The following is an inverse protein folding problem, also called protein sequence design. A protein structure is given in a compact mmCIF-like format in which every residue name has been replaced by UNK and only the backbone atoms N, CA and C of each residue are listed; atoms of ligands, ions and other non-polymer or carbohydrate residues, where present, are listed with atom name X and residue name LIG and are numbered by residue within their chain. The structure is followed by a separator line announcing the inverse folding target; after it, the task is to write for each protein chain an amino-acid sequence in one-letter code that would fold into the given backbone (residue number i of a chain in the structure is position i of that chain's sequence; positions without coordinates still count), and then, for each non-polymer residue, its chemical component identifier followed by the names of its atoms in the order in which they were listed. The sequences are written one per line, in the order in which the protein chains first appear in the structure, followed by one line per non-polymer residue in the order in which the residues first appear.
data_IF_088574441703
#
_entry.id   IF_088574441703
#
_cell.length_a   1.000
_cell.length_b   1.000
_cell.length_c   1.000
_cell.angle_alpha   90.00
_cell.angle_beta   90.00
_cell.angle_gamma   90.00
#
_symmetry.space_group_name_H-M   'P 1'
#
loop_
_entity.id
_entity.type
_entity.pdbx_description
1 polymer ?
#
# COMPACT_ATOMS: atom_id res chain seq x y z
N UNK A 1 24.82 -26.45 1.73
CA UNK A 1 23.43 -27.29 0.91
C UNK A 1 22.82 -27.08 2.40
N UNK A 2 21.56 -26.45 2.58
CA UNK A 2 20.87 -26.58 3.50
C UNK A 2 19.41 -26.89 2.61
N UNK A 3 19.06 -27.73 2.53
CA UNK A 3 17.45 -28.12 2.03
C UNK A 3 16.22 -27.48 2.63
N UNK A 4 15.98 -26.29 1.81
CA UNK A 4 14.79 -25.58 1.98
C UNK A 4 13.52 -26.82 1.58
N UNK A 5 12.82 -27.15 2.50
CA UNK A 5 11.64 -27.71 2.91
C UNK A 5 10.45 -26.83 1.95
N UNK A 6 10.40 -27.25 0.91
CA UNK A 6 9.33 -26.49 -0.16
C UNK A 6 8.38 -27.02 0.47
N UNK A 7 7.35 -26.36 1.37
CA UNK A 7 6.19 -27.10 1.79
C UNK A 7 5.37 -26.97 0.49
N UNK A 8 4.85 -28.30 0.72
CA UNK A 8 4.25 -28.52 -1.04
C UNK A 8 2.47 -28.01 -0.42
N UNK A 9 1.67 -27.80 -1.46
CA UNK A 9 0.97 -26.90 -1.48
C UNK A 9 -0.04 -28.03 -0.95
N UNK A 10 -0.95 -27.62 0.31
CA UNK A 10 -1.79 -28.30 0.98
C UNK A 10 -3.11 -28.82 0.13
N UNK A 11 -3.23 -29.84 -0.40
CA UNK A 11 -4.70 -30.38 -1.08
C UNK A 11 -6.13 -30.17 -0.45
N UNK A 12 -6.30 -29.68 -1.12
CA UNK A 12 -7.98 -29.96 -0.27
C UNK A 12 -8.51 -28.57 0.77
N UNK A 13 -7.93 -27.48 1.18
CA UNK A 13 -8.63 -26.58 1.72
C UNK A 13 -9.49 -26.08 1.03
N UNK A 14 -11.15 -25.96 1.74
CA UNK A 14 -11.79 -25.17 1.06
C UNK A 14 -11.32 -24.10 1.21
N UNK A 15 -11.17 -23.00 0.02
CA UNK A 15 -10.53 -21.71 -0.06
C UNK A 15 -11.33 -20.89 0.65
N UNK A 16 -10.77 -20.12 2.10
CA UNK A 16 -11.12 -19.30 3.27
C UNK A 16 -11.90 -18.17 2.28
N UNK A 17 -13.08 -17.90 3.04
CA UNK A 17 -14.44 -16.84 2.43
C UNK A 17 -14.00 -15.07 3.28
N UNK A 18 -13.50 -14.77 2.42
CA UNK A 18 -12.79 -13.00 2.64
C UNK A 18 -14.08 -12.42 3.23
N UNK A 19 -13.36 -11.72 4.27
CA UNK A 19 -14.43 -11.10 5.00
C UNK A 19 -14.54 -9.53 5.08
N UNK A 20 -15.56 -8.86 4.39
CA UNK A 20 -15.79 -7.56 4.21
C UNK A 20 -16.56 -6.77 4.51
N UNK A 21 -15.42 -5.94 5.96
CA UNK A 21 -16.22 -5.47 7.61
C UNK A 21 -16.67 -3.99 6.71
N UNK A 22 -17.55 -3.74 6.68
CA UNK A 22 -18.27 -2.07 7.02
C UNK A 22 -17.52 -1.20 7.11
N UNK A 23 -17.82 -0.18 6.67
CA UNK A 23 -16.85 1.23 6.89
C UNK A 23 -16.95 1.55 8.54
N UNK A 24 -18.11 1.56 8.93
CA UNK A 24 -18.06 1.75 10.11
C UNK A 24 -17.50 0.56 11.02
N UNK A 25 -17.27 -0.79 10.95
CA UNK A 25 -16.78 -1.71 11.59
C UNK A 25 -14.96 -1.53 11.25
N UNK A 26 -14.59 -1.32 10.43
CA UNK A 26 -13.54 -0.62 10.45
C UNK A 26 -12.88 0.45 11.11
N UNK A 27 -14.08 1.43 11.14
CA UNK A 27 -13.76 2.16 12.20
C UNK A 27 -13.90 2.33 13.25
N UNK A 28 -14.43 1.18 13.91
CA UNK A 28 -14.71 0.69 15.31
C UNK A 28 -13.36 -0.05 16.09
N UNK A 29 -12.89 -0.72 14.47
CA UNK A 29 -11.77 -1.75 15.14
C UNK A 29 -11.02 -0.50 15.45
N UNK A 30 -10.49 0.65 14.35
CA UNK A 30 -9.23 1.50 14.61
C UNK A 30 -9.72 2.03 15.92
N UNK A 31 -11.18 2.25 16.28
CA UNK A 31 -11.01 3.03 17.88
C UNK A 31 -10.62 2.05 18.54
N UNK A 32 -10.87 0.70 18.55
CA UNK A 32 -10.85 -0.33 19.36
C UNK A 32 -9.25 -0.48 19.70
N UNK A 33 -8.21 -0.28 18.64
CA UNK A 33 -7.09 -0.68 18.94
C UNK A 33 -6.34 0.09 20.30
N UNK A 34 -6.88 1.37 20.27
CA UNK A 34 -6.72 2.39 21.80
C UNK A 34 -6.49 2.07 23.15
N UNK A 35 -7.48 1.31 23.02
CA UNK A 35 -6.96 0.17 24.34
C UNK A 35 -5.72 -0.32 24.24
N UNK A 36 -5.54 -1.42 23.55
CA UNK A 36 -4.51 -2.23 23.06
C UNK A 36 -3.09 -1.14 23.29
N UNK A 37 -2.80 0.29 22.65
CA UNK A 37 -2.09 1.00 22.26
C UNK A 37 -3.00 2.34 22.17
N UNK A 38 -2.60 2.68 23.32
CA UNK A 38 -2.98 4.30 23.50
C UNK A 38 -1.97 5.38 22.99
N UNK A 39 -2.79 6.40 22.22
CA UNK A 39 -1.90 6.84 21.25
C UNK A 39 -0.53 7.70 22.39
N UNK A 40 -0.60 7.87 23.07
CA UNK A 40 0.30 8.50 24.07
C UNK A 40 1.41 7.70 24.25
N UNK A 41 1.38 6.48 24.34
CA UNK A 41 1.89 5.02 24.50
C UNK A 41 2.81 5.28 23.47
N UNK A 42 2.96 5.62 22.15
CA UNK A 42 3.37 6.04 20.86
C UNK A 42 4.71 6.65 21.10
N UNK A 43 4.69 7.85 22.05
CA UNK A 43 6.15 8.48 22.28
C UNK A 43 6.88 8.27 22.53
N UNK A 44 6.71 7.12 23.82
CA UNK A 44 7.77 6.12 24.49
C UNK A 44 8.70 5.63 23.61
N UNK A 45 10.19 6.23 23.82
CA UNK A 45 10.97 4.84 23.21
C UNK A 45 11.79 4.46 24.74
N UNK A 46 11.52 3.48 24.35
CA UNK A 46 11.95 2.16 24.99
C UNK A 46 12.96 1.12 24.32
N UNK A 47 14.66 1.70 24.39
CA UNK A 47 15.33 0.38 23.36
C UNK A 47 15.70 -0.22 24.29
N UNK A 48 15.66 -1.05 23.30
CA UNK A 48 16.10 -2.43 24.36
C UNK A 48 17.91 -2.37 23.73
N UNK A 49 18.75 -2.97 25.25
CA UNK A 49 20.00 -2.72 25.06
C UNK A 49 20.26 -3.71 23.78
N UNK A 50 20.96 -3.45 22.75
CA UNK A 50 21.77 -3.69 21.30
C UNK A 50 22.92 -3.46 21.04
N UNK A 51 23.77 -4.19 20.46
CA UNK A 51 24.77 -3.83 19.70
C UNK A 51 24.25 -3.54 18.13
N UNK A 52 24.09 -2.23 17.79
CA UNK A 52 24.18 -1.68 16.54
C UNK A 52 24.70 -2.13 15.08
N UNK A 53 26.13 -2.30 15.11
CA UNK A 53 26.95 -3.29 14.38
C UNK A 53 26.81 -4.16 13.85
N UNK A 54 26.31 -5.33 15.34
CA UNK A 54 26.27 -6.49 15.37
C UNK A 54 25.28 -7.19 14.61
N UNK A 55 23.99 -6.84 14.53
CA UNK A 55 22.75 -6.78 14.11
C UNK A 55 23.40 -6.18 12.45
N UNK A 56 24.23 -5.24 11.84
CA UNK A 56 24.55 -5.06 10.47
C UNK A 56 25.39 -5.91 9.85
N UNK A 57 25.97 -6.67 10.71
CA UNK A 57 27.07 -7.54 10.37
C UNK A 57 26.19 -8.97 10.38
N UNK A 58 25.24 -9.37 11.26
CA UNK A 58 24.19 -10.34 10.90
C UNK A 58 23.69 -10.18 10.01
N UNK A 59 22.83 -9.17 9.38
CA UNK A 59 22.29 -8.71 8.08
C UNK A 59 23.24 -8.51 6.89
N UNK A 60 24.67 -8.77 7.09
CA UNK A 60 25.85 -8.70 5.95
C UNK A 60 25.79 -10.44 5.68
N UNK A 61 25.80 -11.55 6.34
CA UNK A 61 26.23 -12.66 6.57
C UNK A 61 25.55 -13.39 5.21
N UNK A 62 24.56 -12.29 4.65
CA UNK A 62 23.59 -12.82 3.51
C UNK A 62 24.08 -12.29 1.78
N UNK A 63 25.11 -11.13 2.31
CA UNK A 63 25.62 -10.48 1.14
C UNK A 63 26.42 -11.00 0.60
N UNK A 64 26.52 -10.38 -0.81
CA UNK A 64 27.95 -10.61 -1.42
C UNK A 64 29.09 -9.86 -0.42
N UNK A 65 30.22 -10.69 -0.30
CA UNK A 65 31.39 -10.35 0.48
C UNK A 65 32.17 -8.97 0.34
N UNK A 66 32.10 -8.70 -0.83
CA UNK A 66 32.87 -7.81 -1.59
C UNK A 66 32.46 -6.44 -1.83
N UNK A 67 31.06 -6.48 -1.14
CA UNK A 67 30.29 -5.08 -1.98
C UNK A 67 30.13 -4.82 -0.24
N UNK A 68 30.38 -5.62 0.74
CA UNK A 68 29.47 -4.94 2.25
C UNK A 68 30.73 -3.78 3.11
N UNK A 69 31.97 -3.80 2.40
CA UNK A 69 32.90 -3.06 2.66
C UNK A 69 32.40 -1.77 2.17
N UNK A 70 32.16 -1.82 0.83
CA UNK A 70 31.22 -0.09 0.36
C UNK A 70 30.18 0.06 0.53
N UNK A 71 29.23 -1.16 1.38
CA UNK A 71 28.02 -0.61 1.84
C UNK A 71 28.08 0.27 3.08
N UNK A 72 29.56 -0.11 4.09
CA UNK A 72 29.58 0.38 5.44
C UNK A 72 30.20 1.55 4.36
N UNK A 73 31.43 1.76 4.13
CA UNK A 73 32.05 2.83 3.71
C UNK A 73 30.98 4.31 3.02
N UNK A 74 29.45 3.38 2.67
CA UNK A 74 28.85 4.84 2.30
C UNK A 74 27.83 4.93 3.15
N UNK A 75 27.51 4.39 4.39
CA UNK A 75 26.79 4.43 5.33
C UNK A 75 27.56 5.41 6.51
N UNK A 76 29.03 5.20 6.43
CA UNK A 76 29.99 5.99 7.00
C UNK A 76 29.76 7.63 7.27
N UNK A 77 29.23 8.30 6.13
CA UNK A 77 29.47 9.52 5.44
C UNK A 77 28.90 10.13 6.27
N UNK A 78 27.16 10.13 6.60
CA UNK A 78 26.78 10.82 8.21
C UNK A 78 25.46 10.24 8.76
N UNK A 79 25.06 10.66 9.15
CA UNK A 79 23.88 9.62 10.68
C UNK A 79 22.94 9.53 9.97
N UNK A 80 22.54 10.21 8.10
CA UNK A 80 21.56 10.19 7.65
C UNK A 80 21.47 8.84 6.89
N UNK A 81 23.17 9.24 6.30
CA UNK A 81 23.26 7.82 5.96
C UNK A 81 23.21 6.71 6.42
N UNK A 82 24.01 6.52 7.70
CA UNK A 82 24.07 5.40 8.64
C UNK A 82 22.31 5.16 8.68
N UNK A 83 21.74 5.50 9.33
CA UNK A 83 20.08 5.40 8.98
C UNK A 83 19.07 4.81 8.28
N UNK A 84 19.74 5.58 7.20
CA UNK A 84 19.03 4.78 5.71
C UNK A 84 19.70 3.16 5.46
N UNK A 85 20.79 2.97 5.51
CA UNK A 85 21.52 1.77 5.54
C UNK A 85 21.10 0.75 6.68
N UNK A 86 20.20 1.22 7.36
CA UNK A 86 20.08 0.63 9.09
C UNK A 86 18.47 0.14 9.37
N UNK A 87 18.01 0.07 8.77
CA UNK A 87 16.50 -0.51 8.30
C UNK A 87 16.29 -2.04 9.98
N UNK A 88 17.16 -2.68 9.68
CA UNK A 88 16.70 -3.82 10.53
C UNK A 88 17.43 -3.33 12.13
N UNK A 89 18.29 -2.22 12.29
CA UNK A 89 18.00 -1.34 13.84
C UNK A 89 16.94 -0.94 13.82
N UNK A 90 16.24 -0.45 13.13
CA UNK A 90 14.86 0.26 14.04
C UNK A 90 13.81 -1.13 13.61
N UNK A 91 13.89 -1.73 13.61
CA UNK A 91 13.19 -3.00 13.42
C UNK A 91 12.95 -3.66 14.56
N UNK A 92 14.38 -3.93 14.69
CA UNK A 92 14.70 -4.52 16.03
C UNK A 92 14.13 -3.51 17.36
N UNK A 93 14.51 -2.21 17.14
CA UNK A 93 13.77 -1.12 18.19
C UNK A 93 12.37 -1.28 18.42
N UNK A 94 11.81 -1.26 17.50
CA UNK A 94 10.38 -0.86 17.46
C UNK A 94 9.46 -2.23 17.53
N UNK A 95 10.29 -3.45 17.56
CA UNK A 95 9.82 -4.97 17.64
C UNK A 95 9.16 -5.10 19.25
N UNK A 96 9.89 -4.26 20.21
CA UNK A 96 9.31 -4.16 21.40
C UNK A 96 8.60 -3.31 22.34
N UNK A 97 8.49 -2.17 21.23
CA UNK A 97 7.24 -1.02 21.16
C UNK A 97 5.95 -1.41 20.95
N UNK A 98 4.99 -0.71 22.07
CA UNK A 98 3.23 -0.94 22.21
C UNK A 98 3.21 -0.85 20.68
N UNK A 99 1.96 -1.51 19.88
CA UNK A 99 1.25 -1.71 18.84
C UNK A 99 -0.18 -1.45 18.88
N UNK A 100 -0.77 -0.90 17.43
CA UNK A 100 -2.34 -1.61 17.64
C UNK A 100 -2.77 -2.58 17.09
N UNK A 101 -1.73 -2.98 16.92
CA UNK A 101 -2.42 -4.60 15.91
C UNK A 101 -2.96 -4.36 14.55
N UNK A 102 -2.96 -3.10 14.05
CA UNK A 102 -3.09 -3.02 12.81
C UNK A 102 -2.03 -3.19 11.83
N UNK A 103 -2.12 -4.13 10.89
CA UNK A 103 -1.28 -4.65 9.76
C UNK A 103 -1.42 -4.37 8.86
N UNK A 104 -0.12 -3.83 7.72
CA UNK A 104 -0.13 -3.49 6.67
C UNK A 104 0.81 -4.22 6.14
N UNK A 105 1.24 -4.31 4.37
CA UNK A 105 2.50 -4.12 3.55
C UNK A 105 3.11 -3.10 3.64
N UNK A 106 4.53 -3.70 5.31
CA UNK A 106 5.41 -2.20 4.79
C UNK A 106 6.09 -2.52 3.37
N UNK A 107 6.71 -1.17 3.88
CA UNK A 107 8.01 -0.70 2.55
C UNK A 107 8.98 -1.41 3.18
N UNK A 108 9.01 -1.31 4.64
CA UNK A 108 10.25 -2.20 5.09
C UNK A 108 11.85 -0.97 5.73
N UNK A 109 11.44 -0.18 4.54
CA UNK A 109 13.23 0.85 4.44
C UNK A 109 11.95 2.45 4.01
N UNK A 110 10.61 2.84 4.83
CA UNK A 110 10.38 4.05 4.29
C UNK A 110 10.82 4.93 4.88
N UNK A 111 12.12 5.66 4.20
CA UNK A 111 12.38 6.97 4.43
C UNK A 111 12.66 8.53 3.54
N UNK A 112 13.35 9.45 3.44
CA UNK A 112 13.02 10.33 2.86
C UNK A 112 13.42 10.31 1.76
N UNK A 113 15.13 9.86 1.72
CA UNK A 113 15.20 9.80 0.34
C UNK A 113 14.51 8.15 -0.64
N UNK A 114 13.77 7.60 0.08
CA UNK A 114 13.74 6.32 -0.33
C UNK A 114 11.89 6.53 -1.45
N UNK A 115 11.85 7.81 -1.40
CA UNK A 115 10.84 8.63 -2.47
C UNK A 115 11.66 8.84 -4.21
N UNK A 116 10.78 8.89 -5.07
CA UNK A 116 11.96 8.87 -6.30
C UNK A 116 10.85 9.16 -7.29
N UNK A 117 11.05 9.83 -8.37
CA UNK A 117 10.08 9.56 -9.65
C UNK A 117 10.14 8.84 -10.87
N UNK A 118 9.23 7.43 -11.12
CA UNK A 118 9.54 6.60 -11.69
C UNK A 118 8.39 6.58 -13.16
N UNK A 119 8.73 6.00 -14.17
CA UNK A 119 8.36 6.02 -15.60
C UNK A 119 7.50 4.67 -14.66
N UNK A 120 5.74 4.74 -14.81
CA UNK A 120 4.78 3.46 -14.67
C UNK A 120 4.98 2.50 -16.39
N UNK A 121 4.49 1.67 -16.38
CA UNK A 121 4.27 0.94 -17.27
C UNK A 121 3.41 1.20 -18.76
N UNK A 122 2.20 2.37 -18.12
CA UNK A 122 1.26 3.47 -19.04
C UNK A 122 2.24 4.38 -19.28
N UNK A 123 3.88 4.56 -18.75
CA UNK A 123 4.68 5.85 -18.79
C UNK A 123 3.62 7.03 -18.49
N UNK A 124 4.03 6.66 -17.20
CA UNK A 124 2.96 8.07 -16.25
C UNK A 124 4.37 8.12 -15.14
N UNK A 125 4.30 9.32 -15.12
CA UNK A 125 5.37 10.09 -14.01
C UNK A 125 4.46 9.80 -12.43
N UNK A 126 5.04 8.31 -11.57
CA UNK A 126 4.93 8.55 -10.11
C UNK A 126 5.89 8.87 -9.57
N UNK A 127 5.87 9.59 -8.43
CA UNK A 127 6.59 9.84 -7.24
C UNK A 127 5.98 8.96 -6.23
N UNK A 128 7.26 8.02 -6.11
CA UNK A 128 6.72 6.45 -5.11
C UNK A 128 7.65 6.61 -4.47
N UNK A 129 8.20 5.29 -3.65
CA UNK A 129 8.32 4.58 -2.87
C UNK A 129 9.21 3.79 -3.71
N UNK A 130 10.94 3.66 -3.46
CA UNK A 130 12.19 3.19 -4.60
C UNK A 130 12.39 1.67 -4.59
N UNK A 131 12.52 1.31 -3.31
CA UNK A 131 12.93 -0.08 -2.85
C UNK A 131 11.73 -0.90 -1.86
N UNK A 132 11.78 -1.74 -1.99
CA UNK A 132 11.24 -2.65 -1.47
C UNK A 132 11.75 -4.50 -1.06
N UNK A 133 13.22 -4.21 -1.18
CA UNK A 133 14.06 -4.87 -0.30
C UNK A 133 13.55 -5.99 0.89
N UNK A 134 13.04 -4.99 1.59
CA UNK A 134 12.58 -5.02 3.17
C UNK A 134 11.49 -5.24 3.20
N UNK A 135 10.12 -5.24 1.90
CA UNK A 135 8.86 -5.55 2.02
C UNK A 135 8.49 -6.64 2.58
N UNK A 136 7.70 -6.32 4.19
CA UNK A 136 6.87 -7.43 4.97
C UNK A 136 5.77 -7.49 5.46
N UNK A 137 4.91 -7.79 5.40
CA UNK A 137 3.45 -7.78 6.49
C UNK A 137 4.19 -7.59 7.64
N UNK A 138 3.53 -5.64 8.29
CA UNK A 138 4.14 -5.66 9.59
C UNK A 138 2.89 -4.52 9.73
N UNK A 139 3.71 -3.62 11.12
CA UNK A 139 2.84 -2.79 11.90
C UNK A 139 3.00 -1.88 11.29
N UNK A 140 1.90 -0.79 10.54
CA UNK A 140 2.34 0.22 9.80
C UNK A 140 2.54 1.23 10.78
N UNK A 141 2.71 1.70 11.81
CA UNK A 141 3.33 2.75 12.65
C UNK A 141 5.26 2.34 12.47
N UNK A 142 5.88 1.38 11.95
CA UNK A 142 6.97 1.06 11.74
C UNK A 142 7.29 1.90 10.94
N UNK A 143 6.84 2.26 9.69
CA UNK A 143 7.12 2.30 8.03
C UNK A 143 6.75 4.42 8.72
N UNK A 144 5.77 4.73 9.68
CA UNK A 144 5.69 5.97 9.94
C UNK A 144 6.46 6.65 10.80
N UNK A 145 6.84 5.81 11.51
CA UNK A 145 8.00 6.10 12.81
C UNK A 145 9.25 6.01 11.56
N UNK A 146 9.86 5.44 11.28
CA UNK A 146 11.02 5.28 9.79
C UNK A 146 10.67 6.67 9.43
N UNK A 147 9.84 6.74 8.64
CA UNK A 147 9.69 7.73 7.34
C UNK A 147 9.80 9.60 8.83
N UNK A 148 9.50 9.31 9.32
CA UNK A 148 9.49 10.44 10.30
C UNK A 148 10.67 11.01 11.00
N UNK A 149 11.59 9.52 11.46
CA UNK A 149 12.91 10.12 12.38
C UNK A 149 13.69 10.10 11.14
N UNK A 150 13.40 9.98 9.95
CA UNK A 150 14.17 10.01 8.34
C UNK A 150 14.70 11.69 8.20
N UNK A 151 13.61 12.50 8.61
CA UNK A 151 13.28 13.82 8.41
C UNK A 151 13.99 14.60 9.57
N UNK A 152 13.92 14.09 10.94
CA UNK A 152 14.74 14.16 12.30
C UNK A 152 16.04 14.23 12.05
N UNK A 153 16.56 13.37 11.64
CA UNK A 153 17.99 12.66 11.05
C UNK A 153 18.04 13.91 10.51
N UNK A 154 17.56 13.35 9.11
CA UNK A 154 18.17 14.74 8.02
C UNK A 154 18.34 16.10 8.48
N UNK A 155 17.48 16.44 9.14
CA UNK A 155 17.31 17.93 9.14
C UNK A 155 18.68 18.10 10.38
N UNK A 156 18.87 17.24 11.69
CA UNK A 156 20.15 17.57 12.43
C UNK A 156 21.49 17.34 11.71
N UNK A 157 21.29 16.35 10.40
CA UNK A 157 22.74 16.32 9.68
C UNK A 157 22.69 18.08 8.97
N UNK A 158 21.68 18.75 8.67
CA UNK A 158 21.52 19.69 7.96
C UNK A 158 22.00 21.12 9.05
N UNK A 159 22.08 20.65 10.36
CA UNK A 159 21.91 21.89 11.46
C UNK A 159 21.22 23.00 11.58
N UNK A 160 19.69 21.96 11.21
CA UNK A 160 18.76 22.93 10.90
C UNK A 160 18.28 23.16 12.70
N UNK A 161 17.61 24.29 12.90
CA UNK A 161 17.22 24.84 14.72
C UNK A 161 16.16 23.92 14.64
N UNK A 162 15.73 23.56 15.95
CA UNK A 162 14.74 23.15 16.68
C UNK A 162 13.25 23.26 16.51
N UNK A 163 13.08 24.35 15.52
CA UNK A 163 11.48 24.67 15.41
C UNK A 163 11.41 24.26 13.85
N UNK A 164 12.31 24.54 12.82
CA UNK A 164 12.05 24.07 11.79
C UNK A 164 12.54 22.31 11.58
N UNK A 165 12.97 21.81 12.43
CA UNK A 165 13.36 20.22 12.70
C UNK A 165 11.39 19.96 13.25
N UNK A 166 11.00 20.33 14.29
CA UNK A 166 9.92 20.21 14.78
C UNK A 166 8.78 20.63 13.45
N UNK A 167 8.94 21.40 12.99
CA UNK A 167 7.93 21.75 11.89
C UNK A 167 7.70 20.80 10.97
N UNK A 168 9.40 20.13 10.57
CA UNK A 168 9.50 18.62 9.14
C UNK A 168 9.01 17.60 9.86
N UNK A 169 9.35 17.36 10.86
CA UNK A 169 8.51 16.08 11.43
C UNK A 169 6.76 15.82 11.59
N UNK A 170 6.24 17.36 12.10
CA UNK A 170 4.45 17.40 12.22
C UNK A 170 4.31 17.41 10.78
N UNK A 171 4.64 18.28 9.95
CA UNK A 171 4.20 18.13 8.45
C UNK A 171 3.78 16.73 7.53
N UNK A 172 5.26 15.81 7.69
CA UNK A 172 5.13 14.44 7.34
C UNK A 172 4.34 13.51 7.86
N UNK A 173 4.11 13.44 8.94
CA UNK A 173 2.98 12.67 10.13
C UNK A 173 1.77 13.31 9.93
N UNK A 174 1.57 14.69 9.71
CA UNK A 174 0.23 15.12 9.33
C UNK A 174 0.02 14.60 7.96
N UNK A 175 0.91 14.94 7.03
CA UNK A 175 0.17 14.55 5.88
C UNK A 175 -0.04 12.97 5.18
N UNK A 176 1.15 11.96 5.90
CA UNK A 176 0.24 10.75 6.07
C UNK A 176 -1.01 9.94 6.83
N UNK A 177 -0.90 11.29 7.60
CA UNK A 177 -2.60 11.34 8.49
C UNK A 177 -3.82 11.79 7.94
N UNK A 178 -3.64 12.44 6.81
CA UNK A 178 -4.23 13.44 5.76
C UNK A 178 -4.60 12.24 4.66
N UNK A 179 -3.69 11.64 4.50
CA UNK A 179 -4.01 11.01 3.09
C UNK A 179 -4.70 10.02 3.57
N UNK A 180 -3.91 8.97 4.57
CA UNK A 180 -5.10 7.96 5.07
C UNK A 180 -6.23 8.25 5.51
N UNK A 181 -6.89 9.79 6.07
CA UNK A 181 -8.17 10.05 5.69
C UNK A 181 -8.90 9.78 4.60
N UNK A 182 -8.26 10.74 3.81
CA UNK A 182 -8.61 10.52 2.04
C UNK A 182 -8.64 9.24 1.38
N UNK A 183 -8.07 8.36 2.09
CA UNK A 183 -8.07 6.98 1.27
C UNK A 183 -9.04 6.25 1.98
N UNK A 184 -9.20 6.31 3.11
CA UNK A 184 -10.61 5.62 3.62
C UNK A 184 -11.72 6.00 3.37
N UNK A 185 -12.28 7.09 2.65
CA UNK A 185 -13.63 7.84 2.05
C UNK A 185 -13.50 6.81 0.70
N UNK A 186 -12.12 6.29 0.21
CA UNK A 186 -12.29 6.11 -1.50
C UNK A 186 -13.07 4.61 -1.47
N UNK A 187 -13.29 4.00 -2.51
CA UNK A 187 -13.42 2.16 -2.47
C UNK A 187 -11.94 2.29 -3.10
N UNK A 188 -11.46 0.52 -2.88
CA UNK A 188 -10.40 -0.12 -3.05
C UNK A 188 -9.32 0.07 -4.31
N UNK A 189 -10.39 0.28 -5.63
CA UNK A 189 -10.27 0.72 -7.16
C UNK A 189 -9.26 2.15 -6.86
N UNK A 190 -9.95 2.63 -6.30
CA UNK A 190 -10.21 4.12 -6.96
C UNK A 190 -8.56 4.94 -5.94
N UNK A 191 -8.34 3.83 -4.61
CA UNK A 191 -7.30 3.82 -3.85
C UNK A 191 -5.99 2.88 -4.94
N UNK A 192 -6.23 2.11 -5.31
CA UNK A 192 -5.55 0.98 -6.42
C UNK A 192 -5.32 2.18 -7.68
N UNK A 193 -5.87 2.98 -8.15
CA UNK A 193 -5.07 3.72 -9.20
C UNK A 193 -4.86 5.28 -7.77
N UNK A 194 -5.08 5.47 -7.41
CA UNK A 194 -4.52 6.75 -6.18
C UNK A 194 -2.79 7.09 -7.17
N UNK A 195 -2.19 7.72 -7.50
CA UNK A 195 -1.51 8.78 -7.37
C UNK A 195 -1.20 10.21 -7.04
N UNK A 196 -0.11 10.32 -6.61
CA UNK A 196 0.47 11.55 -6.39
C UNK A 196 0.38 11.84 -7.65
N UNK A 197 -0.39 13.29 -7.48
CA UNK A 197 -0.70 14.44 -8.30
C UNK A 197 0.36 15.41 -8.66
N UNK A 198 1.30 14.78 -9.40
CA UNK A 198 2.52 15.57 -9.85
C UNK A 198 1.81 17.13 -10.45
N UNK A 199 0.83 17.29 -10.79
CA UNK A 199 0.27 18.88 -10.90
C UNK A 199 0.10 19.43 -9.82
N UNK A 200 -0.53 18.70 -8.25
CA UNK A 200 -0.42 19.05 -7.18
C UNK A 200 0.97 19.56 -6.72
N UNK A 201 2.48 18.88 -6.76
CA UNK A 201 3.55 19.22 -6.77
C UNK A 201 3.99 20.28 -7.17
N UNK A 202 3.73 20.48 -8.41
CA UNK A 202 4.26 21.31 -9.67
C UNK A 202 3.68 22.54 -9.09
N UNK A 203 2.08 22.95 -8.54
CA UNK A 203 1.57 24.13 -8.03
C UNK A 203 2.24 24.33 -6.67
N UNK A 204 2.47 23.39 -5.43
CA UNK A 204 3.54 23.96 -5.00
C UNK A 204 4.52 24.21 -5.00
N UNK A 205 5.20 23.85 -5.91
CA UNK A 205 6.67 24.41 -6.55
C UNK A 205 6.55 25.41 -6.82
N UNK A 206 5.73 25.69 -7.93
CA UNK A 206 5.51 26.85 -8.14
C UNK A 206 5.42 28.02 -7.29
N UNK A 207 4.19 27.64 -6.22
CA UNK A 207 3.97 28.87 -5.34
C UNK A 207 5.17 29.07 -4.26
N UNK A 208 5.95 28.41 -4.13
CA UNK A 208 7.26 28.37 -3.20
C UNK A 208 8.17 28.90 -4.27
N UNK A 209 8.49 29.28 -5.43
CA UNK A 209 9.03 29.61 -6.56
C UNK A 209 10.48 28.67 -6.41
N UNK A 210 10.41 27.78 -6.00
CA UNK A 210 11.44 26.64 -6.43
C UNK A 210 11.59 26.16 -8.41
N UNK A 211 11.74 27.06 -9.21
CA UNK A 211 12.02 27.00 -10.37
C UNK A 211 13.00 25.90 -10.92
N UNK A 212 13.63 25.48 -10.00
CA UNK A 212 14.81 24.28 -10.77
C UNK A 212 14.07 22.54 -10.09
N UNK A 213 13.79 22.73 -8.77
CA UNK A 213 12.94 21.59 -8.81
C UNK A 213 11.12 21.11 -9.70
N UNK A 214 10.63 22.55 -9.83
CA UNK A 214 10.03 22.65 -10.76
C UNK A 214 10.31 22.17 -12.27
N UNK A 215 11.26 22.15 -12.62
CA UNK A 215 11.35 22.42 -14.12
C UNK A 215 12.10 20.78 -14.04
N UNK A 216 12.46 20.25 -13.08
CA UNK A 216 12.74 18.71 -12.80
C UNK A 216 11.36 17.62 -13.15
N UNK A 217 10.33 18.29 -12.27
CA UNK A 217 9.37 17.47 -12.16
C UNK A 217 8.53 17.83 -13.29
N UNK A 218 8.27 18.96 -14.05
CA UNK A 218 7.88 19.11 -15.28
C UNK A 218 8.06 18.18 -16.65
N UNK A 219 9.89 18.08 -16.50
CA UNK A 219 10.43 17.42 -17.28
C UNK A 219 9.97 15.67 -17.42
N UNK A 220 9.76 15.43 -16.20
CA UNK A 220 9.38 14.13 -15.88
C UNK A 220 7.81 13.56 -16.27
N UNK A 221 7.07 14.45 -16.10
CA UNK A 221 5.54 14.71 -16.21
C UNK A 221 5.66 14.58 -17.28
N UNK A 222 6.38 15.18 -18.41
CA UNK A 222 6.35 15.43 -20.24
C UNK A 222 6.29 14.27 -20.91
N UNK A 223 6.63 13.12 -20.28
CA UNK A 223 7.26 11.96 -20.50
C UNK A 223 5.90 10.71 -20.36
N UNK A 224 4.74 11.05 -19.48
CA UNK A 224 4.08 10.51 -18.87
C UNK A 224 2.07 10.87 -18.90
N UNK A 225 1.74 10.40 -20.23
CA UNK A 225 0.15 10.73 -20.29
C UNK A 225 -0.10 9.57 -20.45
N UNK A 226 -1.04 8.67 -19.85
CA UNK A 226 -2.27 8.62 -20.45
C UNK A 226 -3.74 8.66 -19.56
N UNK A 227 -4.81 8.21 -20.05
CA UNK A 227 -6.04 9.00 -19.09
C UNK A 227 -6.75 7.47 -18.32
N UNK A 228 -7.66 7.66 -18.05
CA UNK A 228 -8.69 6.44 -16.73
C UNK A 228 -9.94 6.55 -17.09
N UNK A 229 -10.58 5.36 -17.53
CA UNK A 229 -11.54 4.61 -18.60
C UNK A 229 -12.80 4.21 -17.61
N UNK A 230 -12.88 4.76 -16.30
CA UNK A 230 -14.00 4.00 -15.21
C UNK A 230 -15.22 4.69 -15.32
N UNK A 231 -15.48 5.25 -16.40
CA UNK A 231 -16.85 6.33 -16.70
C UNK A 231 -17.92 5.29 -16.73
N UNK A 232 -17.57 3.76 -17.24
CA UNK A 232 -18.89 3.07 -18.34
C UNK A 232 -19.26 2.41 -17.45
N UNK A 233 -19.23 1.80 -15.69
CA UNK A 233 -19.62 0.94 -15.01
C UNK A 233 -21.03 1.81 -14.40
N UNK A 234 -20.86 2.82 -14.41
CA UNK A 234 -22.43 3.57 -13.39
C UNK A 234 -23.72 3.13 -13.98
N UNK A 235 -23.60 3.15 -15.33
CA UNK A 235 -25.16 2.97 -16.03
C UNK A 235 -25.70 1.38 -16.53
N UNK A 236 -24.90 0.63 -15.32
CA UNK A 236 -25.39 -0.77 -15.69
C UNK A 236 -25.92 -1.66 -14.64
N UNK A 237 -26.14 -0.82 -13.92
CA UNK A 237 -26.39 -0.74 -12.26
C UNK A 237 -27.60 -0.40 -11.33
N UNK A 238 -28.23 -0.48 -10.77
CA UNK A 238 -29.20 -0.45 -9.47
C UNK A 238 -29.08 -0.33 -8.16
N UNK A 239 -29.71 -0.24 -7.68
CA UNK A 239 -29.77 -0.43 -5.82
C UNK A 239 -30.97 -1.13 -5.71
N UNK A 240 -31.12 -2.40 -5.15
CA UNK A 240 -32.68 -3.12 -4.25
C UNK A 240 -32.06 -3.35 -3.31
N UNK A 241 -33.12 -3.12 -2.16
CA UNK A 241 -32.39 -3.30 -0.83
C UNK A 241 -31.46 -3.31 0.03
N UNK A 242 -30.55 -1.81 -0.66
CA UNK A 242 -29.19 -2.02 0.24
C UNK A 242 -27.83 -2.65 -0.83
N UNK A 243 -28.06 -3.55 -2.12
CA UNK A 243 -27.44 -4.39 -2.91
C UNK A 243 -27.69 -3.52 -4.12
N UNK A 244 -26.24 -3.93 -4.70
CA UNK A 244 -26.50 -3.63 -6.76
C UNK A 244 -26.70 -4.78 -6.97
N UNK A 245 -27.71 -4.74 -8.00
CA UNK A 245 -28.27 -5.02 -9.14
C UNK A 245 -27.92 -4.69 -10.59
N UNK A 246 -28.09 -6.09 -11.39
CA UNK A 246 -27.56 -5.82 -12.81
C UNK A 246 -28.93 -5.33 -13.01
N UNK A 247 -28.73 -4.29 -14.04
CA UNK A 247 -29.94 -3.64 -14.80
C UNK A 247 -30.62 -4.12 -15.76
N UNK A 248 -31.78 -4.81 -16.05
CA UNK A 248 -32.16 -5.49 -17.09
C UNK A 248 -32.36 -4.62 -18.38
N UNK A 249 -31.47 -5.10 -19.41
CA UNK A 249 -32.41 -4.52 -21.10
C UNK A 249 -31.87 -5.67 -21.63
N UNK A 250 -33.15 -6.05 -21.61
CA UNK A 250 -33.38 -7.36 -22.52
C UNK A 250 -33.16 -7.12 -24.19
N UNK A 251 -32.50 -7.72 -25.28
CA UNK A 251 -32.02 -9.16 -25.32
C UNK A 251 -30.67 -8.64 -24.78
N UNK A 252 -30.16 -7.50 -24.59
CA UNK A 252 -28.59 -6.97 -24.48
C UNK A 252 -27.67 -7.34 -23.12
N UNK A 253 -28.55 -7.32 -22.08
CA UNK A 253 -28.57 -7.53 -20.61
C UNK A 253 -29.01 -8.12 -19.83
N UNK A 254 -29.58 -8.94 -19.59
CA UNK A 254 -30.41 -9.88 -18.67
C UNK A 254 -30.00 -10.88 -17.65
N UNK A 255 -30.11 -10.54 -16.29
CA UNK A 255 -29.86 -11.20 -15.14
C UNK A 255 -30.48 -12.37 -15.21
N UNK A 256 -29.07 -13.50 -14.33
CA UNK A 256 -29.69 -14.55 -14.97
C UNK A 256 -31.16 -15.26 -13.57
N UNK A 257 -31.47 -14.51 -13.00
CA UNK A 257 -32.98 -14.54 -12.18
C UNK A 257 -34.15 -14.18 -13.57
N UNK A 258 -33.64 -13.79 -14.62
CA UNK A 258 -35.07 -13.72 -15.39
C UNK A 258 -34.80 -14.79 -16.58
N UNK A 259 -33.66 -15.30 -16.57
CA UNK A 259 -33.28 -16.40 -17.71
C UNK A 259 -33.62 -17.39 -17.63
N UNK A 260 -33.68 -18.04 -15.65
CA UNK A 260 -34.05 -19.43 -15.41
C UNK A 260 -35.00 -19.51 -14.22
N UNK A 261 -35.44 -20.74 -13.57
CA UNK A 261 -36.41 -20.36 -12.29
C UNK A 261 -35.11 -20.63 -11.23
N UNK A 262 -35.88 -19.74 -10.04
CA UNK A 262 -34.62 -19.48 -8.94
C UNK A 262 -34.20 -20.52 -8.18
N UNK A 263 -34.28 -21.84 -8.50
CA UNK A 263 -33.52 -23.34 -8.08
C UNK A 263 -32.32 -23.17 -9.04
N UNK A 264 -32.44 -22.69 -10.33
CA UNK A 264 -31.21 -22.64 -11.00
C UNK A 264 -30.56 -21.95 -10.86
N UNK A 265 -31.30 -20.44 -10.96
CA UNK A 265 -30.52 -19.33 -10.66
C UNK A 265 -29.67 -19.59 -9.34
N UNK A 266 -30.32 -19.70 -8.65
CA UNK A 266 -29.09 -20.46 -7.03
C UNK A 266 -28.18 -21.05 -7.59
N UNK A 267 -27.78 -22.18 -8.10
CA UNK A 267 -26.95 -23.47 -8.42
C UNK A 267 -26.00 -22.90 -9.73
N UNK A 268 -26.55 -21.99 -10.54
CA UNK A 268 -25.36 -21.13 -11.50
C UNK A 268 -24.62 -20.14 -10.49
N UNK A 269 -25.39 -19.41 -9.95
CA UNK A 269 -24.74 -18.29 -9.29
C UNK A 269 -23.54 -19.26 -8.01
N UNK A 270 -23.67 -20.05 -7.42
CA UNK A 270 -22.89 -20.77 -6.47
C UNK A 270 -21.64 -21.28 -7.76
N UNK A 271 -22.04 -22.32 -8.71
CA UNK A 271 -21.21 -22.59 -9.91
C UNK A 271 -20.01 -21.67 -9.75
N UNK A 272 -20.60 -20.65 -11.00
CA UNK A 272 -19.84 -19.04 -11.04
C UNK A 272 -19.23 -18.36 -9.51
N UNK A 273 -19.55 -18.58 -8.54
CA UNK A 273 -18.84 -18.05 -7.42
C UNK A 273 -18.00 -19.18 -7.17
N UNK A 274 -17.99 -20.10 -7.51
CA UNK A 274 -17.17 -21.35 -7.40
C UNK A 274 -15.87 -20.91 -8.21
N UNK A 275 -16.49 -20.92 -9.26
CA UNK A 275 -15.32 -20.34 -10.04
C UNK A 275 -14.38 -19.62 -10.18
N UNK A 276 -15.24 -17.92 -10.05
CA UNK A 276 -14.44 -17.12 -9.40
C UNK A 276 -13.46 -17.11 -8.15
N UNK A 277 -13.35 -17.83 -7.29
CA UNK A 277 -12.69 -18.40 -6.26
C UNK A 277 -11.32 -18.93 -6.74
N UNK A 278 -11.46 -19.93 -7.89
CA UNK A 278 -10.52 -20.68 -8.16
C UNK A 278 -9.99 -19.50 -9.69
N UNK A 279 -10.56 -18.55 -9.69
CA UNK A 279 -9.81 -18.01 -10.77
C UNK A 279 -8.94 -16.93 -10.39
N UNK A 280 -9.70 -16.64 -8.70
CA UNK A 280 -9.13 -15.25 -7.86
C UNK A 280 -7.44 -16.09 -7.60
N UNK A 281 -7.73 -17.62 -7.08
CA UNK A 281 -6.44 -18.24 -6.47
C UNK A 281 -4.81 -18.56 -8.18
N UNK A 282 -5.49 -18.44 -8.95
CA UNK A 282 -4.45 -18.55 -10.13
C UNK A 282 -4.14 -17.02 -10.41
N UNK A 283 -4.55 -15.65 -9.65
CA UNK A 283 -4.10 -14.44 -10.18
C UNK A 283 -2.37 -14.50 -9.25
N UNK A 284 -1.51 -13.35 -9.95
CA UNK A 284 -1.10 -12.49 -8.99
C UNK A 284 -0.94 -12.27 -7.75
N UNK A 285 -0.46 -12.37 -6.51
CA UNK A 285 -1.09 -11.61 -5.26
C UNK A 285 -1.04 -10.75 -5.21
N UNK A 286 -0.83 -9.53 -5.52
CA UNK A 286 -1.57 -8.14 -6.02
C UNK A 286 -2.46 -7.73 -6.30
N UNK A 287 -3.20 -8.57 -7.61
CA UNK A 287 -4.29 -8.83 -8.30
C UNK A 287 -5.30 -9.46 -7.56
N UNK A 288 -4.90 -10.60 -6.81
CA UNK A 288 -5.52 -11.14 -6.05
C UNK A 288 -6.30 -10.47 -4.81
N UNK A 289 -5.32 -9.55 -4.35
CA UNK A 289 -5.64 -8.90 -2.88
C UNK A 289 -6.27 -8.27 -3.20
N UNK A 290 -6.29 -7.19 -4.61
CA UNK A 290 -7.72 -5.75 -4.89
C UNK A 290 -8.59 -6.64 -5.21
N UNK A 291 -8.16 -7.78 -6.01
CA UNK A 291 -9.93 -8.68 -6.54
C UNK A 291 -10.92 -9.22 -4.65
N UNK A 292 -9.90 -9.63 -3.77
CA UNK A 292 -10.51 -10.47 -2.52
C UNK A 292 -10.81 -8.88 -1.46
N UNK A 293 -10.35 -7.76 -2.12
CA UNK A 293 -11.42 -6.87 -1.55
C UNK A 293 -13.20 -6.54 -2.16
N UNK A 294 -13.36 -7.03 -2.93
CA UNK A 294 -14.87 -7.53 -3.47
C UNK A 294 -15.16 -8.94 -3.48
N UNK A 295 -16.45 -8.55 -3.44
CA UNK A 295 -17.65 -10.21 -3.60
C UNK A 295 -18.59 -9.86 -4.41
N UNK A 296 -19.14 -11.21 -5.33
CA UNK A 296 -19.89 -11.21 -6.44
C UNK A 296 -21.28 -10.88 -5.70
N UNK A 297 -21.76 -10.03 -6.41
CA UNK A 297 -23.39 -9.38 -6.02
C UNK A 297 -24.56 -10.04 -6.70
N UNK A 298 -24.20 -9.99 -7.90
CA UNK A 298 -25.11 -10.06 -8.99
C UNK A 298 -24.59 -10.85 -10.49
N UNK A 299 -25.12 -11.52 -11.09
CA UNK A 299 -24.78 -11.83 -12.66
C UNK A 299 -25.86 -11.80 -13.82
N UNK A 300 -25.52 -11.28 -14.87
CA UNK A 300 -26.02 -11.22 -16.05
C UNK A 300 -25.28 -11.92 -17.07
N UNK A 301 -26.90 -12.32 -18.07
CA UNK A 301 -25.91 -12.90 -19.70
C UNK A 301 -25.59 -11.48 -20.06
N UNK A 302 -24.38 -11.39 -20.79
CA UNK A 302 -24.58 -9.71 -21.78
C UNK A 302 -24.11 -10.41 -23.23
N UNK A 303 -25.28 -9.89 -24.16
CA UNK A 303 -24.40 -10.30 -25.78
C UNK A 303 -23.69 -8.91 -26.41
N UNK A 304 -22.58 -9.63 -26.26
CA UNK A 304 -21.06 -8.96 -26.98
C UNK A 304 -21.29 -8.46 -28.16
N UNK A 305 -20.73 -7.46 -29.24
CA UNK A 305 -20.73 -7.21 -29.89
C UNK A 305 -19.44 -8.10 -31.11
N UNK A 306 -19.52 -8.30 -32.38
CA UNK A 306 -18.37 -8.74 -33.05
C UNK A 306 -17.75 -8.30 -33.51
N UNK A 307 -16.71 -7.61 -32.40
CA UNK A 307 -15.74 -6.55 -32.40
C UNK A 307 -14.70 -6.61 -31.06
N UNK A 308 -14.43 -7.37 -31.02
CA UNK A 308 -13.33 -7.58 -29.46
C UNK A 308 -11.94 -8.41 -30.37
#
# INVERSE_FOLDING_TARGET
MTTATREEPAEGGTEAQVQHPTAPERAAKGRAARATAPRASQSALDLPDRDPVALLEEQAATRVPELVPIRYGRMLVSPFTFYRGAAKIMAHDLAATPTSGLQAQLCGDAHLSNFGGFASAERSLVFDLNDFDESLPGRFEWDVKRLATSFEICARDRDFDDAVRRSAVATVVRAYREAMRGFAAMGDLAVWYSRIDVEAILEQLRRDNDKKQAKNVERAEAKARTKDSLKAFSRLTHEVDGELRIRSDPPLLVPIDELVDDSRAAEMKEELASMFRKYRSSLQYDRRKLLEGYRLVDVARKVVGVGS
#
